data_IF_561783725907
#
_entry.id   IF_561783725907
#
_cell.length_a   1.000
_cell.length_b   1.000
_cell.length_c   1.000
_cell.angle_alpha   90.00
_cell.angle_beta   90.00
_cell.angle_gamma   90.00
#
_symmetry.space_group_name_H-M   'P 1'
#
loop_
_entity.id
_entity.type
_entity.pdbx_description
1 polymer ?
#
# COMPACT_ATOMS: atom_id res chain seq x y z
N UNK A 1 0.89 -16.85 -5.69
CA UNK A 1 2.63 -16.73 -5.17
C UNK A 1 2.62 -17.50 -4.27
N UNK A 2 4.28 -18.12 -3.86
CA UNK A 2 4.57 -19.03 -2.53
C UNK A 2 5.72 -19.01 -2.16
N UNK A 3 5.89 -18.99 -1.14
CA UNK A 3 7.65 -18.61 -0.08
C UNK A 3 8.49 -20.00 -0.39
N UNK A 4 8.85 -19.50 -0.61
CA UNK A 4 10.43 -20.99 -0.71
C UNK A 4 11.64 -20.76 0.57
N UNK A 5 11.38 -21.91 0.88
CA UNK A 5 12.40 -21.97 1.88
C UNK A 5 14.06 -22.50 1.69
N UNK A 6 14.02 -22.67 0.48
CA UNK A 6 15.73 -23.12 0.32
C UNK A 6 15.30 -23.79 -1.11
N UNK A 7 16.60 -23.84 -1.61
CA UNK A 7 16.99 -24.18 -2.96
C UNK A 7 16.35 -25.44 -3.54
N UNK A 8 15.80 -26.02 -2.58
CA UNK A 8 15.00 -27.84 -2.89
C UNK A 8 13.36 -26.96 -3.37
N UNK A 9 13.04 -26.43 -2.36
CA UNK A 9 11.68 -25.87 -2.83
C UNK A 9 11.39 -25.08 -3.96
N UNK A 10 12.70 -24.06 -4.46
CA UNK A 10 12.54 -23.55 -5.55
C UNK A 10 12.32 -23.79 -6.65
N UNK A 11 13.44 -25.12 -7.06
CA UNK A 11 13.61 -25.78 -7.89
C UNK A 11 12.20 -26.34 -8.18
N UNK A 12 11.75 -27.09 -7.10
CA UNK A 12 9.99 -27.63 -7.41
C UNK A 12 9.07 -26.89 -7.44
N UNK A 13 9.40 -25.21 -7.24
CA UNK A 13 8.42 -24.45 -7.67
C UNK A 13 8.51 -24.09 -8.83
N UNK A 14 9.71 -23.82 -9.19
CA UNK A 14 9.79 -23.20 -10.43
C UNK A 14 9.56 -24.89 -12.16
N UNK A 15 9.99 -25.44 -11.57
CA UNK A 15 9.14 -26.67 -12.28
C UNK A 15 7.51 -26.87 -12.80
N UNK A 16 7.07 -26.37 -11.65
CA UNK A 16 5.32 -26.16 -11.16
C UNK A 16 4.92 -24.74 -11.89
N UNK A 17 5.31 -23.73 -11.41
CA UNK A 17 5.25 -22.55 -11.77
C UNK A 17 5.49 -22.59 -13.65
N UNK A 18 6.76 -23.02 -14.14
CA UNK A 18 6.82 -23.05 -15.70
C UNK A 18 6.34 -23.83 -16.74
N UNK A 19 5.22 -24.60 -15.84
CA UNK A 19 4.09 -25.20 -16.71
C UNK A 19 2.89 -24.27 -17.14
N UNK A 20 2.75 -23.64 -15.82
CA UNK A 20 1.72 -22.77 -15.80
C UNK A 20 1.48 -21.20 -17.04
N UNK A 21 3.00 -21.27 -17.39
CA UNK A 21 3.45 -20.29 -18.02
C UNK A 21 4.58 -20.06 -18.80
N UNK A 22 4.53 -20.71 -19.68
CA UNK A 22 5.56 -21.71 -20.54
C UNK A 22 6.55 -20.32 -21.00
N UNK A 23 5.98 -19.03 -21.27
CA UNK A 23 6.36 -17.81 -21.70
C UNK A 23 6.38 -16.44 -20.69
N UNK A 24 6.44 -16.65 -19.80
CA UNK A 24 6.58 -15.50 -18.64
C UNK A 24 7.42 -15.44 -17.69
N UNK A 25 8.21 -14.36 -17.74
CA UNK A 25 9.48 -14.71 -16.30
C UNK A 25 9.05 -14.61 -14.88
N UNK A 26 9.34 -15.74 -14.43
CA UNK A 26 9.52 -15.86 -12.58
C UNK A 26 9.64 -14.26 -11.68
N UNK A 27 9.13 -13.58 -11.50
CA UNK A 27 9.72 -12.80 -10.41
C UNK A 27 10.10 -13.52 -9.11
N UNK A 28 11.36 -13.65 -8.60
CA UNK A 28 12.01 -14.00 -7.56
C UNK A 28 12.27 -12.93 -6.45
N UNK A 29 11.50 -12.24 -5.53
CA UNK A 29 11.72 -11.35 -4.37
C UNK A 29 12.12 -12.05 -3.06
N UNK A 30 13.16 -11.10 -2.22
CA UNK A 30 13.41 -11.63 -0.58
C UNK A 30 11.81 -11.31 0.05
N UNK A 31 11.87 -12.30 0.63
CA UNK A 31 10.69 -12.32 1.72
C UNK A 31 11.35 -11.76 2.84
N UNK A 32 10.48 -10.69 3.13
CA UNK A 32 11.05 -10.16 4.68
C UNK A 32 9.68 -10.26 5.65
N UNK A 33 10.68 -11.48 6.56
CA UNK A 33 9.62 -11.37 7.96
C UNK A 33 9.62 -10.71 8.82
N UNK A 34 8.76 -10.27 9.50
CA UNK A 34 8.32 -9.89 10.21
C UNK A 34 8.31 -8.03 10.09
N UNK A 35 7.95 -8.25 8.87
CA UNK A 35 7.86 -6.90 8.40
C UNK A 35 6.49 -5.94 8.88
N UNK A 36 6.17 -4.80 8.79
CA UNK A 36 5.14 -4.28 9.26
C UNK A 36 4.97 -3.40 7.29
N UNK A 37 3.73 -4.19 7.27
CA UNK A 37 3.14 -3.48 6.05
C UNK A 37 2.71 -1.98 6.15
N UNK A 38 2.63 -1.05 5.07
CA UNK A 38 2.05 0.23 5.36
C UNK A 38 1.63 0.84 3.46
N UNK A 39 0.26 1.04 3.50
CA UNK A 39 -0.21 2.07 2.32
C UNK A 39 -0.13 2.98 2.77
N UNK A 40 0.61 3.95 1.50
CA UNK A 40 0.76 5.15 1.92
C UNK A 40 -0.34 5.88 0.30
N UNK A 41 -1.84 6.48 0.59
CA UNK A 41 -2.16 7.46 -0.85
C UNK A 41 -1.83 8.74 -0.74
N UNK A 42 -1.70 9.21 -2.08
CA UNK A 42 -1.42 10.56 -2.33
C UNK A 42 -1.86 10.88 -4.16
N UNK A 43 -2.26 12.30 -3.68
CA UNK A 43 -2.62 12.90 -4.71
C UNK A 43 -1.44 13.95 -5.54
N UNK A 44 -1.31 13.66 -6.86
CA UNK A 44 -0.63 14.84 -7.32
C UNK A 44 -0.94 15.73 -8.84
N UNK A 45 -0.75 16.47 -8.29
CA UNK A 45 -0.83 17.39 -9.96
C UNK A 45 0.26 17.37 -11.24
N UNK A 46 1.37 16.80 -10.88
CA UNK A 46 2.38 16.71 -11.60
C UNK A 46 3.75 17.88 -10.80
N UNK A 47 3.51 19.13 -10.08
CA UNK A 47 4.22 19.60 -9.40
C UNK A 47 4.25 19.56 -7.95
N UNK A 48 3.03 19.61 -7.55
CA UNK A 48 2.56 19.15 -5.99
C UNK A 48 2.30 18.09 -5.81
N UNK A 49 2.50 17.83 -4.52
CA UNK A 49 2.48 16.20 -3.98
C UNK A 49 1.74 16.05 -2.60
N UNK A 50 0.72 16.37 -2.28
CA UNK A 50 -0.27 15.97 -0.84
C UNK A 50 -0.42 14.30 -0.39
N UNK A 51 -0.05 13.99 0.60
CA UNK A 51 0.12 12.63 1.03
C UNK A 51 -1.70 12.62 1.78
N UNK A 52 -2.27 11.93 1.12
CA UNK A 52 -3.68 11.83 1.50
C UNK A 52 -3.78 10.85 3.31
N UNK A 53 -2.82 9.84 3.01
CA UNK A 53 -2.76 9.49 4.36
C UNK A 53 -2.10 7.87 4.40
N UNK A 54 -1.59 7.99 5.53
CA UNK A 54 -0.19 6.32 6.31
C UNK A 54 -1.20 5.56 6.80
N UNK A 55 -1.20 4.60 6.38
CA UNK A 55 -1.87 3.80 6.80
C UNK A 55 -1.21 2.02 7.34
N UNK A 56 -1.03 1.92 8.63
CA UNK A 56 -0.49 0.97 9.23
C UNK A 56 -1.14 -0.76 9.35
N UNK A 57 -0.53 -1.53 8.37
CA UNK A 57 -1.53 -2.90 8.68
C UNK A 57 -1.33 -3.24 9.94
N UNK A 58 -2.93 -3.82 10.10
CA UNK A 58 -2.49 -5.07 11.72
C UNK A 58 -2.17 -6.29 11.67
N UNK A 59 -2.40 -6.75 10.11
CA UNK A 59 -1.61 -8.01 10.16
C UNK A 59 -0.02 -8.06 9.21
N UNK A 60 0.86 -9.08 10.14
CA UNK A 60 1.78 -9.45 9.10
C UNK A 60 1.71 -9.11 8.32
N UNK A 61 3.43 -8.62 7.65
CA UNK A 61 3.66 -8.86 6.13
C UNK A 61 3.07 -10.03 5.43
N UNK A 62 3.05 -10.28 3.70
CA UNK A 62 3.12 -11.07 3.40
C UNK A 62 1.05 -11.75 3.39
N UNK A 63 0.18 -10.88 3.69
CA UNK A 63 -1.14 -11.12 3.52
C UNK A 63 -1.24 -9.93 2.65
N UNK A 64 -2.30 -10.20 1.69
CA UNK A 64 -2.70 -8.59 0.58
C UNK A 64 -3.27 -8.05 1.72
N UNK A 65 -2.70 -6.64 1.10
CA UNK A 65 -3.06 -5.61 1.43
C UNK A 65 -4.65 -6.17 1.38
N UNK A 66 -5.55 -6.04 0.58
CA UNK A 66 -6.70 -5.66 0.19
C UNK A 66 -7.75 -6.41 1.54
N UNK A 67 -7.11 -7.27 2.02
CA UNK A 67 -7.46 -8.84 3.22
C UNK A 67 -7.27 -8.25 4.53
N UNK A 68 -6.30 -6.91 4.67
CA UNK A 68 -5.13 -6.17 6.08
C UNK A 68 -6.25 -5.19 6.50
N UNK A 69 -6.29 -5.42 8.05
CA UNK A 69 -6.68 -4.30 8.25
C UNK A 69 -5.73 -3.32 8.17
N UNK A 70 -6.26 -2.15 8.32
CA UNK A 70 -5.22 -1.13 8.61
C UNK A 70 -5.80 0.22 9.62
N UNK A 71 -4.84 0.91 10.63
CA UNK A 71 -5.31 2.17 10.83
C UNK A 71 -4.58 3.46 9.86
N UNK A 72 -5.65 4.02 10.62
CA UNK A 72 -4.83 5.62 10.28
C UNK A 72 -5.49 6.70 11.42
N UNK A 73 -4.26 7.12 11.96
CA UNK A 73 -3.09 7.16 11.57
C UNK A 73 -2.56 5.92 11.84
N UNK A 74 -0.94 5.91 11.25
CA UNK A 74 -0.08 4.85 12.17
C UNK A 74 0.16 4.71 13.36
N UNK A 75 -0.04 3.22 14.36
CA UNK A 75 -0.42 3.31 15.75
C UNK A 75 1.16 2.95 16.30
N UNK A 76 2.32 2.45 15.70
CA UNK A 76 3.46 1.82 16.16
C UNK A 76 4.71 2.31 15.65
N UNK A 77 4.32 3.49 13.89
CA UNK A 77 5.23 3.74 13.58
C UNK A 77 5.74 4.93 14.23
N UNK A 78 7.26 5.51 14.33
CA UNK A 78 7.62 6.61 14.74
C UNK A 78 7.70 7.60 13.67
N UNK A 79 7.57 8.66 13.69
CA UNK A 79 7.38 10.05 13.03
C UNK A 79 8.41 9.67 12.08
N UNK A 80 9.28 9.36 12.30
CA UNK A 80 10.78 9.28 11.16
C UNK A 80 10.47 8.69 10.09
N UNK A 81 10.03 7.79 10.61
CA UNK A 81 9.57 6.30 9.50
C UNK A 81 8.66 6.96 8.48
N UNK A 82 7.38 7.55 9.39
CA UNK A 82 6.22 8.06 8.47
C UNK A 82 6.88 9.39 7.13
N UNK A 83 7.97 10.32 8.08
CA UNK A 83 8.12 11.57 7.28
C UNK A 83 9.28 10.79 5.84
N UNK A 84 9.68 9.61 6.31
CA UNK A 84 10.82 8.95 5.06
C UNK A 84 9.84 8.21 4.09
N UNK A 85 8.20 8.03 4.76
CA UNK A 85 7.70 7.47 3.45
C UNK A 85 7.13 8.64 2.86
N UNK A 86 6.64 9.38 3.44
CA UNK A 86 6.39 10.60 2.68
C UNK A 86 7.61 11.18 1.56
N UNK A 87 8.70 11.67 2.37
CA UNK A 87 9.59 11.83 1.21
C UNK A 87 9.73 11.07 0.02
N UNK A 88 9.58 9.52 0.09
CA UNK A 88 10.25 8.53 -0.84
C UNK A 88 8.47 8.50 -1.92
N UNK A 89 7.42 8.66 -1.41
CA UNK A 89 5.72 8.53 -1.89
C UNK A 89 6.13 10.00 -2.37
N UNK A 90 6.26 11.12 -1.98
CA UNK A 90 6.71 12.12 -2.77
C UNK A 90 7.07 12.26 -3.90
N UNK A 91 8.50 12.32 -3.66
CA UNK A 91 9.71 11.45 -5.10
C UNK A 91 9.29 10.48 -6.27
N UNK A 92 8.74 9.86 -6.06
CA UNK A 92 8.24 8.49 -6.47
C UNK A 92 6.82 9.27 -7.37
N UNK A 93 5.93 10.26 -6.48
CA UNK A 93 4.84 10.48 -7.65
C UNK A 93 5.69 11.38 -8.50
N UNK A 94 6.37 12.40 -8.44
CA UNK A 94 7.37 13.58 -9.06
C UNK A 94 7.86 12.52 -10.45
N UNK A 95 8.49 11.49 -10.14
CA UNK A 95 9.38 10.84 -10.64
C UNK A 95 8.92 10.37 -11.82
N UNK A 96 7.52 9.74 -11.66
CA UNK A 96 6.46 9.07 -12.14
C UNK A 96 5.58 10.43 -13.08
N UNK A 97 5.52 11.69 -12.86
CA UNK A 97 4.94 12.35 -13.65
C UNK A 97 3.26 12.24 -13.29
N UNK A 98 3.16 11.68 -11.87
CA UNK A 98 1.67 11.20 -12.00
C UNK A 98 0.59 12.77 -11.81
N UNK A 99 -0.12 12.70 -12.55
CA UNK A 99 -1.68 13.39 -12.32
C UNK A 99 -2.62 13.03 -11.60
N UNK A 100 -3.63 12.72 -10.68
CA UNK A 100 -4.30 11.95 -9.90
C UNK A 100 -3.74 11.49 -8.51
N UNK A 101 -4.24 9.97 -8.05
CA UNK A 101 -3.86 9.42 -7.46
C UNK A 101 -2.84 8.53 -7.52
N UNK A 102 -2.26 8.47 -6.52
CA UNK A 102 -1.57 7.34 -6.33
C UNK A 102 -1.16 6.57 -4.90
N UNK A 103 -0.97 5.22 -4.91
CA UNK A 103 -0.89 4.04 -3.79
C UNK A 103 0.57 3.76 -4.11
N UNK A 104 1.21 3.82 -3.04
CA UNK A 104 2.43 3.35 -2.44
C UNK A 104 2.57 2.14 -1.50
N UNK A 105 3.03 0.83 -1.58
CA UNK A 105 3.25 -0.16 -0.37
C UNK A 105 4.42 -0.25 -0.06
N UNK A 106 4.61 0.23 1.35
CA UNK A 106 5.88 -0.49 1.82
C UNK A 106 5.79 -1.37 2.59
N UNK A 107 7.10 -1.67 2.94
CA UNK A 107 7.40 -2.94 4.31
C UNK A 107 8.41 -2.19 5.08
N UNK A 108 8.61 -2.04 6.60
CA UNK A 108 8.94 -1.98 7.43
C UNK A 108 9.79 -3.19 8.08
N UNK A 109 11.30 -3.42 7.94
CA UNK A 109 11.97 -4.25 8.76
C UNK A 109 12.49 -4.00 9.33
N UNK A 110 12.66 -4.41 11.34
CA UNK A 110 13.69 -3.65 11.90
C UNK A 110 12.79 -2.93 12.52
N UNK A 111 13.48 -2.26 14.11
CA UNK A 111 13.13 -1.54 15.05
C UNK A 111 13.90 -0.63 15.61
N UNK A 112 13.25 1.07 15.69
CA UNK A 112 14.37 1.76 16.13
C UNK A 112 15.21 2.44 15.04
N UNK A 113 16.66 2.76 15.63
CA UNK A 113 17.67 2.97 14.23
C UNK A 113 17.92 2.28 12.88
N UNK A 114 17.49 0.94 13.58
CA UNK A 114 17.68 -0.20 12.64
C UNK A 114 16.93 -0.81 11.87
N UNK A 115 15.42 0.15 11.31
CA UNK A 115 14.65 -0.23 10.57
C UNK A 115 14.46 0.67 9.57
N UNK A 116 14.54 -0.79 8.41
CA UNK A 116 14.53 0.10 6.98
C UNK A 116 13.39 -0.05 6.13
N UNK A 117 12.85 0.97 5.73
CA UNK A 117 12.09 1.21 4.48
C UNK A 117 11.90 0.61 3.40
N UNK A 118 11.06 -0.41 2.68
CA UNK A 118 11.24 -0.85 1.63
C UNK A 118 10.22 -0.52 0.63
N UNK A 119 10.39 -0.29 -0.50
CA UNK A 119 9.24 0.21 -1.46
C UNK A 119 8.79 -1.53 -2.01
N UNK A 120 7.60 -2.27 -1.90
CA UNK A 120 6.97 -2.61 -2.17
C UNK A 120 6.29 -2.86 -3.77
N UNK A 121 5.35 -2.44 -3.91
CA UNK A 121 4.87 -1.53 -5.16
C UNK A 121 4.59 0.11 -5.29
N UNK A 122 4.58 0.48 -6.18
CA UNK A 122 4.01 1.82 -6.71
C UNK A 122 2.94 1.60 -7.45
N UNK A 123 1.68 2.06 -7.46
CA UNK A 123 0.27 1.98 -7.95
C UNK A 123 0.28 3.43 -8.36
N UNK A 124 0.23 4.24 -9.61
CA UNK A 124 -0.29 5.36 -9.94
C UNK A 124 -1.53 5.33 -10.66
N UNK A 125 -2.48 5.16 -9.68
CA UNK A 125 -3.94 5.08 -10.10
C UNK A 125 -4.36 4.84 -8.35
N UNK A 126 -6.31 5.24 -8.56
CA UNK A 126 -6.71 5.28 -6.84
C UNK A 126 -6.84 3.68 -6.54
N UNK A 127 -6.15 3.49 -5.03
CA UNK A 127 -6.40 2.23 -4.66
C UNK A 127 -7.63 2.11 -3.60
N UNK A 128 -8.19 0.78 -3.47
CA UNK A 128 -9.03 0.35 -2.50
C UNK A 128 -9.64 1.50 -1.12
N UNK A 129 -8.31 1.77 -0.59
CA UNK A 129 -8.05 2.59 0.80
C UNK A 129 -8.65 4.13 0.39
N UNK A 130 -8.58 4.56 -0.60
CA UNK A 130 -9.03 5.85 -0.86
C UNK A 130 -10.52 6.21 -0.35
N UNK A 131 -11.07 5.83 -0.53
CA UNK A 131 -12.80 6.04 0.08
C UNK A 131 -12.62 6.10 1.59
N UNK A 132 -11.83 4.76 2.32
CA UNK A 132 -11.50 4.91 4.00
C UNK A 132 -10.71 5.80 4.19
N UNK A 133 -9.60 6.54 3.66
CA UNK A 133 -8.96 7.21 3.32
C UNK A 133 -9.61 8.90 3.80
N UNK A 134 -10.46 9.26 2.87
CA UNK A 134 -11.20 10.00 2.25
C UNK A 134 -12.28 10.05 3.28
N UNK A 135 -12.91 9.57 3.94
CA UNK A 135 -13.73 9.54 5.35
C UNK A 135 -12.94 10.08 6.51
N UNK A 136 -11.83 9.19 6.43
CA UNK A 136 -11.38 9.35 8.07
C UNK A 136 -10.66 10.94 7.61
N UNK A 137 -10.03 11.47 6.69
CA UNK A 137 -9.96 12.75 6.96
C UNK A 137 -10.65 14.01 6.26
N UNK A 138 -11.80 13.51 6.04
CA UNK A 138 -12.49 14.70 5.57
C UNK A 138 -12.32 15.16 4.06
N UNK A 139 -11.33 14.69 3.47
CA UNK A 139 -10.78 15.47 2.12
C UNK A 139 -11.67 14.05 1.40
N UNK A 140 -11.80 14.57 -0.12
CA UNK A 140 -12.59 14.17 -1.22
C UNK A 140 -11.47 13.59 -1.63
N UNK A 141 -10.70 12.69 -1.29
CA UNK A 141 -8.99 12.64 -2.36
C UNK A 141 -9.60 12.06 -3.82
N UNK A 142 -10.79 11.38 -4.53
CA UNK A 142 -11.33 11.02 -5.90
C UNK A 142 -11.83 12.25 -6.56
N UNK A 143 -12.50 13.03 -5.76
CA UNK A 143 -12.89 14.61 -6.24
C UNK A 143 -11.83 15.17 -6.02
N UNK A 144 -10.75 15.36 -5.78
CA UNK A 144 -9.22 16.24 -5.75
C UNK A 144 -8.85 15.84 -6.98
N UNK A 145 -8.46 14.56 -6.84
CA UNK A 145 -7.80 14.20 -7.77
C UNK A 145 -7.95 14.06 -9.52
N UNK A 146 -9.66 14.05 -9.81
CA UNK A 146 -10.51 14.22 -10.86
C UNK A 146 -10.51 15.69 -11.35
N UNK A 147 -10.31 16.40 -10.37
CA UNK A 147 -9.85 17.76 -10.54
C UNK A 147 -8.54 18.27 -11.26
N UNK A 148 -7.39 17.46 -10.63
CA UNK A 148 -6.02 17.92 -11.10
C UNK A 148 -6.01 16.98 -12.84
N UNK A 149 -6.91 15.67 -12.52
CA UNK A 149 -6.48 15.09 -14.14
C UNK A 149 -7.26 16.15 -15.27
N UNK A 150 -8.16 17.07 -14.91
CA UNK A 150 -8.53 18.14 -16.14
C UNK A 150 -7.53 19.34 -16.03
N UNK A 151 -6.82 19.54 -14.66
CA UNK A 151 -5.72 20.61 -14.82
C UNK A 151 -5.52 21.62 -13.90
N UNK A 152 -6.90 21.53 -12.80
CA UNK A 152 -6.41 22.08 -11.87
C UNK A 152 -5.59 21.03 -10.55
N UNK A 153 -4.64 22.22 -10.46
CA UNK A 153 -3.77 22.28 -9.43
C UNK A 153 -4.34 21.95 -8.11
N UNK A 154 -3.68 21.35 -6.99
CA UNK A 154 -3.91 21.36 -5.72
C UNK A 154 -3.85 22.69 -4.97
N UNK A 155 -3.23 23.74 -5.35
CA UNK A 155 -3.02 25.10 -4.91
C UNK A 155 -4.38 25.79 -5.07
N UNK A 156 -5.06 25.93 -6.39
CA UNK A 156 -6.32 26.22 -6.95
C UNK A 156 -7.59 25.48 -6.72
N UNK A 157 -7.06 24.46 -5.73
CA UNK A 157 -8.55 23.90 -5.16
C UNK A 157 -8.27 24.00 -3.60
N UNK A 158 -7.11 24.90 -2.85
CA UNK A 158 -7.18 25.27 -1.45
C UNK A 158 -6.82 23.51 -0.92
N UNK A 159 -5.96 22.79 -1.35
CA UNK A 159 -5.76 21.46 -0.54
C UNK A 159 -4.57 21.88 -0.60
N UNK A 160 -4.15 21.94 0.62
CA UNK A 160 -2.95 22.21 1.69
C UNK A 160 -2.38 20.80 2.15
N UNK A 161 -1.58 20.93 3.22
CA UNK A 161 -1.03 19.76 3.91
C UNK A 161 -1.81 18.89 4.39
N UNK A 162 -1.25 17.21 4.03
CA UNK A 162 -1.99 16.22 5.14
C UNK A 162 -2.86 16.37 6.07
N UNK A 163 -3.66 15.93 6.58
CA UNK A 163 -4.51 15.73 7.64
C UNK A 163 -3.96 14.39 8.68
N UNK A 164 -4.07 14.60 9.51
CA UNK A 164 -3.71 13.53 10.79
C UNK A 164 -4.74 13.67 11.67
N UNK A 165 -6.41 12.62 11.26
CA UNK A 165 -7.01 12.85 12.24
C UNK A 165 -6.35 12.95 13.68
N UNK A 166 -7.25 13.16 14.76
CA UNK A 166 -6.87 13.18 16.46
C UNK A 166 -7.29 12.00 16.85
N UNK A 167 -8.01 10.80 16.17
CA UNK A 167 -8.53 9.38 16.22
C UNK A 167 -7.93 8.69 15.14
N UNK A 168 -7.67 7.39 15.70
CA UNK A 168 -7.78 6.15 14.99
C UNK A 168 -8.61 6.52 14.44
N UNK A 169 -8.86 5.57 13.05
CA UNK A 169 -9.61 5.11 12.12
C UNK A 169 -9.04 3.75 11.68
N UNK A 170 -10.02 2.59 11.63
CA UNK A 170 -9.56 1.19 11.55
C UNK A 170 -10.71 1.33 10.23
N UNK A 171 -9.97 0.22 9.09
CA UNK A 171 -10.26 -0.01 8.09
C UNK A 171 -10.47 -1.77 8.36
N UNK A 172 -11.33 -3.02 8.54
CA UNK A 172 -11.75 -4.01 8.18
C UNK A 172 -12.47 -4.69 6.38
N UNK A 173 -11.54 -5.93 6.34
CA UNK A 173 -12.50 -6.51 5.70
C UNK A 173 -13.46 -6.99 6.07
N UNK A 174 -14.36 -7.56 5.09
CA UNK A 174 -15.68 -8.35 5.62
C UNK A 174 -15.48 -9.95 4.56
N UNK A 175 -15.05 -10.48 5.12
CA UNK A 175 -15.41 -12.17 4.12
C UNK A 175 -16.79 -12.75 4.52
N UNK A 176 -17.61 -12.76 3.18
CA UNK A 176 -18.43 -13.61 3.74
C UNK A 176 -18.58 -15.23 3.11
N UNK A 177 -16.89 -15.80 4.27
CA UNK A 177 -17.22 -17.22 3.85
C UNK A 177 -18.11 -17.87 4.12
N UNK A 178 -19.14 -17.50 4.55
CA UNK A 178 -20.12 -18.32 5.08
C UNK A 178 -21.00 -18.83 3.95
N UNK A 179 -21.17 -17.87 2.66
CA UNK A 179 -22.02 -18.17 1.68
C UNK A 179 -20.66 -18.85 0.29
N UNK A 180 -19.19 -18.41 0.65
CA UNK A 180 -18.38 -19.75 -0.36
C UNK A 180 -17.82 -20.61 0.47
N UNK A 181 -18.08 -21.93 0.80
CA UNK A 181 -17.81 -22.80 1.63
C UNK A 181 -16.72 -23.39 1.45
N UNK A 182 -15.90 -23.32 0.04
CA UNK A 182 -14.85 -23.70 -0.49
C UNK A 182 -13.96 -22.74 -0.82
N UNK A 183 -14.08 -21.59 -0.30
CA UNK A 183 -12.66 -20.70 0.15
C UNK A 183 -12.04 -21.12 1.27
N UNK A 184 -10.57 -21.41 0.62
CA UNK A 184 -9.86 -21.16 2.28
C UNK A 184 -9.77 -20.10 2.91
N UNK A 185 -9.99 -20.14 4.29
CA UNK A 185 -10.16 -19.00 5.77
C UNK A 185 -9.03 -18.34 5.69
N UNK A 186 -7.50 -19.24 5.74
CA UNK A 186 -6.59 -18.54 6.02
C UNK A 186 -6.02 -17.70 4.97
N UNK A 187 -5.98 -16.40 5.66
CA UNK A 187 -5.28 -15.31 4.74
C UNK A 187 -3.37 -15.21 4.58
N UNK A 188 -3.22 -14.85 3.13
CA UNK A 188 -1.89 -15.05 2.64
C UNK A 188 -1.67 -13.97 1.87
N UNK A 189 -0.77 -14.38 0.30
CA UNK A 189 -0.58 -13.38 0.05
C UNK A 189 -1.37 -12.64 -1.63
N UNK A 190 -2.40 -14.17 -1.78
CA UNK A 190 -3.43 -13.51 -2.15
C UNK A 190 -4.86 -13.26 -2.05
N UNK A 191 -5.56 -12.61 -2.76
CA UNK A 191 -6.46 -11.78 -2.38
C UNK A 191 -8.38 -13.00 -2.32
N UNK A 192 -8.48 -12.55 -1.37
CA UNK A 192 -9.91 -13.57 -0.82
C UNK A 192 -11.10 -13.19 -1.35
#
# INVERSE_FOLDING_TARGET
MEIVHGDKDLERYMRVAVQVSEKSPVLLDRFLDDAIEVDVDCISDCTDVMIGGIMEHVEAAGIHSGDSACSLPPYSLSVELQDEMRRQATLMAKALGVVGLMNTQFAIQGEGDDAVVYVLEVNPRASRTVPFVSKATGIQLAKVAARCMVGQSLDAQDIGAEVTPPYFSVKEAVFPVVKFPRVDTILGPEMK
#
